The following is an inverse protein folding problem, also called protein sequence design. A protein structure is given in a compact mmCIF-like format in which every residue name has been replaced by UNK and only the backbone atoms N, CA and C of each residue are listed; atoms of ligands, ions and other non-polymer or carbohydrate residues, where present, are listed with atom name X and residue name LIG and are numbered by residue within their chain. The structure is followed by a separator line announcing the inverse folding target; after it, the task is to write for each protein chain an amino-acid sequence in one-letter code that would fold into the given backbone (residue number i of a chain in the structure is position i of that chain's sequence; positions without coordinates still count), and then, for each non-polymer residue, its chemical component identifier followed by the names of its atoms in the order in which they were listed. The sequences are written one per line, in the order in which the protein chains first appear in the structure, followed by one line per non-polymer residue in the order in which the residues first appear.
data_IF_157702051784
#
_entry.id   IF_157702051784
#
_cell.length_a   1.000
_cell.length_b   1.000
_cell.length_c   1.000
_cell.angle_alpha   90.00
_cell.angle_beta   90.00
_cell.angle_gamma   90.00
#
_symmetry.space_group_name_H-M   'P 1'
#
loop_
_entity.id
_entity.type
_entity.pdbx_description
1 polymer ?
#
# COMPACT_ATOMS: atom_id res chain seq x y z
N UNK A 1 -0.44 -17.19 -38.39
CA UNK A 1 -1.81 -16.52 -37.80
C UNK A 1 -2.09 -16.74 -36.74
N UNK A 2 -1.21 -18.21 -36.22
CA UNK A 2 -2.20 -18.70 -34.98
C UNK A 2 -1.96 -18.21 -33.55
N UNK A 3 -0.96 -17.11 -33.47
CA UNK A 3 -0.17 -17.01 -32.27
C UNK A 3 -0.89 -15.52 -31.45
N UNK A 4 -1.23 -14.79 -32.41
CA UNK A 4 -2.06 -13.60 -32.22
C UNK A 4 -3.26 -13.93 -31.27
N UNK A 5 -3.99 -14.73 -32.16
CA UNK A 5 -5.07 -14.96 -31.37
C UNK A 5 -5.36 -15.73 -29.87
N UNK A 6 -4.62 -15.99 -29.69
CA UNK A 6 -3.70 -17.11 -28.39
C UNK A 6 -3.74 -15.66 -27.12
N UNK A 7 -2.69 -14.55 -27.75
CA UNK A 7 -2.27 -13.19 -26.89
C UNK A 7 -3.44 -12.89 -26.78
N UNK A 8 -4.52 -12.63 -28.02
CA UNK A 8 -5.58 -11.68 -27.58
C UNK A 8 -6.83 -12.24 -26.75
N UNK A 9 -6.90 -13.70 -26.47
CA UNK A 9 -7.95 -14.21 -25.60
C UNK A 9 -7.56 -14.56 -24.34
N UNK A 10 -5.69 -14.11 -23.65
CA UNK A 10 -5.33 -14.24 -22.26
C UNK A 10 -5.54 -12.66 -22.22
N UNK A 11 -5.12 -11.61 -22.78
CA UNK A 11 -5.83 -10.32 -22.63
C UNK A 11 -6.92 -9.89 -22.25
N UNK A 12 -8.01 -10.74 -22.82
CA UNK A 12 -9.53 -10.55 -22.75
C UNK A 12 -9.84 -11.12 -21.62
N UNK A 13 -8.82 -12.48 -21.12
CA UNK A 13 -9.41 -12.87 -19.52
C UNK A 13 -9.15 -12.08 -18.65
N UNK A 14 -8.09 -11.79 -18.76
CA UNK A 14 -7.39 -10.52 -17.81
C UNK A 14 -8.09 -9.39 -17.76
N UNK A 15 -8.25 -9.24 -18.43
CA UNK A 15 -9.63 -7.53 -18.58
C UNK A 15 -10.89 -7.94 -17.54
N UNK A 16 -11.30 -9.10 -18.14
CA UNK A 16 -12.82 -9.64 -17.72
C UNK A 16 -12.84 -10.24 -15.80
N UNK A 17 -11.30 -10.84 -15.65
CA UNK A 17 -11.19 -10.89 -14.29
C UNK A 17 -11.14 -9.57 -13.36
N UNK A 18 -10.40 -8.55 -14.07
CA UNK A 18 -10.62 -7.07 -13.17
C UNK A 18 -11.66 -6.41 -13.34
N UNK A 19 -12.96 -7.19 -14.19
CA UNK A 19 -14.12 -5.98 -14.16
C UNK A 19 -15.47 -7.00 -12.64
N UNK A 20 -14.85 -8.43 -13.22
CA UNK A 20 -15.79 -9.48 -11.96
C UNK A 20 -14.86 -9.19 -10.23
N UNK A 21 -13.21 -9.18 -10.39
CA UNK A 21 -13.01 -8.62 -8.90
C UNK A 21 -13.57 -7.53 -7.90
N UNK A 22 -13.93 -6.51 -8.77
CA UNK A 22 -14.28 -5.31 -8.70
C UNK A 22 -15.60 -5.03 -8.41
N UNK A 23 -16.91 -6.02 -8.73
CA UNK A 23 -17.46 -5.47 -8.13
C UNK A 23 -17.65 -6.34 -6.82
N UNK A 24 -16.87 -7.02 -6.43
CA UNK A 24 -17.01 -8.28 -5.34
C UNK A 24 -15.98 -7.27 -4.24
N UNK A 25 -14.93 -7.05 -4.58
CA UNK A 25 -13.61 -6.40 -3.78
C UNK A 25 -13.02 -5.10 -3.79
N UNK A 26 -14.63 -4.21 -3.54
CA UNK A 26 -14.96 -2.94 -3.59
C UNK A 26 -13.89 -2.72 -1.85
N UNK A 27 -13.03 -3.20 -1.75
CA UNK A 27 -13.01 -3.23 -0.02
C UNK A 27 -10.69 -3.12 0.18
N UNK A 28 -10.45 -3.40 -1.30
CA UNK A 28 -8.30 -3.28 -0.64
C UNK A 28 -8.10 -3.77 -1.90
N UNK A 29 -8.09 -1.93 -2.80
CA UNK A 29 -7.07 -2.13 -3.72
C UNK A 29 -6.46 -0.18 -3.51
N UNK A 30 -5.66 0.54 -2.64
CA UNK A 30 -5.01 1.65 -2.70
C UNK A 30 -3.69 0.96 -3.23
N UNK A 31 -3.26 0.87 -5.06
CA UNK A 31 -2.02 0.50 -5.57
C UNK A 31 -1.00 1.08 -4.78
N UNK A 32 0.05 0.56 -4.40
CA UNK A 32 1.50 -0.40 -4.53
C UNK A 32 2.04 0.75 -5.45
N UNK A 33 1.88 1.58 -6.08
CA UNK A 33 2.21 1.71 -7.55
C UNK A 33 3.24 3.04 -7.20
N UNK A 34 3.01 3.82 -6.41
CA UNK A 34 3.68 5.35 -6.28
C UNK A 34 4.60 5.93 -5.24
N UNK A 35 5.97 4.46 -5.19
CA UNK A 35 6.91 4.93 -4.65
C UNK A 35 8.26 4.76 -5.61
N UNK A 36 7.57 5.95 -6.81
CA UNK A 36 8.70 6.44 -7.20
C UNK A 36 8.72 7.36 -6.37
N UNK A 37 10.29 7.29 -5.51
CA UNK A 37 10.56 8.15 -4.52
C UNK A 37 11.07 9.34 -5.63
N UNK A 38 10.97 10.26 -5.71
CA UNK A 38 11.28 11.73 -6.24
C UNK A 38 12.87 11.81 -5.10
N UNK A 39 13.83 11.35 -5.67
CA UNK A 39 15.11 11.53 -5.25
C UNK A 39 15.44 12.73 -5.42
N UNK A 40 14.87 13.99 -5.18
CA UNK A 40 15.79 15.49 -5.48
C UNK A 40 14.61 16.44 -4.82
N UNK A 41 14.45 15.89 -3.74
CA UNK A 41 15.04 17.83 -2.86
C UNK A 41 14.87 17.34 -1.56
N UNK A 42 16.22 17.03 -0.82
CA UNK A 42 16.33 17.63 0.92
C UNK A 42 17.96 17.47 0.85
N UNK A 43 18.45 18.30 0.27
CA UNK A 43 19.81 18.51 1.05
C UNK A 43 19.59 19.69 1.83
N UNK A 44 20.06 19.23 3.32
CA UNK A 44 19.98 20.38 4.43
C UNK A 44 18.37 19.96 5.23
N UNK A 45 18.48 18.80 6.26
CA UNK A 45 17.48 18.58 7.29
C UNK A 45 17.85 17.68 7.79
N UNK A 46 18.41 17.83 9.38
CA UNK A 46 18.58 16.90 10.23
C UNK A 46 17.32 16.33 10.56
N UNK A 47 17.07 14.82 10.41
CA UNK A 47 16.20 14.13 10.96
C UNK A 47 16.36 12.72 10.44
N UNK A 48 16.75 11.52 10.93
CA UNK A 48 16.73 10.55 10.50
C UNK A 48 15.15 9.97 10.87
N UNK A 49 14.10 9.53 10.02
CA UNK A 49 13.17 9.14 10.26
C UNK A 49 12.44 9.86 8.50
N UNK A 50 11.93 9.47 7.77
CA UNK A 50 11.53 9.59 6.59
C UNK A 50 9.52 9.03 7.57
N UNK A 51 9.28 10.39 7.66
CA UNK A 51 7.72 10.88 8.26
C UNK A 51 7.45 10.01 6.76
N UNK A 52 6.40 9.22 7.05
CA UNK A 52 5.39 9.03 6.55
C UNK A 52 4.23 10.10 6.19
N UNK A 53 4.77 11.14 5.89
CA UNK A 53 4.64 12.29 5.85
C UNK A 53 3.24 12.84 4.53
N UNK A 54 2.09 12.48 4.98
CA UNK A 54 0.79 12.52 4.63
C UNK A 54 -0.69 11.69 4.25
N UNK A 55 -0.53 10.14 5.02
CA UNK A 55 -1.56 9.20 4.81
C UNK A 55 -2.48 9.84 6.00
N UNK A 56 -3.57 10.37 5.98
CA UNK A 56 -4.79 10.47 6.97
C UNK A 56 -5.00 8.66 7.30
N UNK A 57 -5.09 8.61 8.51
CA UNK A 57 -5.48 7.18 9.13
C UNK A 57 -6.92 7.62 9.67
N UNK A 58 -7.74 6.35 9.78
CA UNK A 58 -8.69 6.78 10.54
C UNK A 58 -9.09 7.76 11.69
N UNK A 59 -7.89 7.57 12.08
CA UNK A 59 -7.87 8.43 13.62
C UNK A 59 -7.81 9.93 13.72
N UNK A 60 -7.63 10.48 12.30
CA UNK A 60 -7.81 12.04 11.49
C UNK A 60 -9.29 11.96 11.17
N UNK A 61 -9.99 11.56 11.03
CA UNK A 61 -11.39 11.71 11.02
C UNK A 61 -12.22 11.37 12.44
N UNK A 62 -11.69 10.93 13.68
CA UNK A 62 -12.41 10.46 14.76
C UNK A 62 -13.14 11.50 15.37
N UNK A 63 -13.59 12.65 14.82
CA UNK A 63 -14.93 13.76 14.88
C UNK A 63 -15.61 13.59 13.91
N UNK A 64 -15.48 13.37 12.80
CA UNK A 64 -16.13 12.95 11.36
C UNK A 64 -17.00 11.33 12.11
N UNK A 65 -16.45 10.60 12.74
CA UNK A 65 -16.73 9.16 12.39
C UNK A 65 -17.27 8.89 14.25
N UNK A 66 -17.29 10.06 15.17
CA UNK A 66 -18.06 10.25 16.77
C UNK A 66 -17.38 8.93 16.86
N UNK A 67 -16.17 8.50 16.99
CA UNK A 67 -15.41 7.60 18.02
C UNK A 67 -15.47 7.60 19.06
N UNK A 68 -15.65 6.87 19.58
CA UNK A 68 -15.38 6.81 21.22
C UNK A 68 -14.06 6.55 21.52
N UNK A 69 -13.95 7.32 23.33
CA UNK A 69 -12.49 7.38 23.29
C UNK A 69 -12.08 5.62 23.58
N UNK A 70 -12.72 4.57 23.76
CA UNK A 70 -12.37 3.19 23.84
C UNK A 70 -12.26 2.52 22.46
N UNK A 71 -12.84 3.18 21.43
CA UNK A 71 -12.38 2.98 19.85
C UNK A 71 -11.42 3.40 19.60
N UNK A 72 -10.88 4.83 19.95
CA UNK A 72 -9.49 5.72 19.94
C UNK A 72 -8.06 5.11 20.20
N UNK A 73 -8.29 4.27 21.30
CA UNK A 73 -7.41 3.66 21.97
C UNK A 73 -6.84 2.19 21.09
N UNK A 74 -8.52 1.54 21.24
CA UNK A 74 -7.94 0.51 20.74
C UNK A 74 -7.56 0.41 19.19
N UNK A 75 -8.32 1.45 18.17
CA UNK A 75 -8.13 1.23 16.76
C UNK A 75 -5.97 2.04 16.97
N UNK A 76 -5.46 2.98 17.57
CA UNK A 76 -4.51 3.31 18.01
C UNK A 76 -3.29 2.35 18.16
N UNK A 77 -3.77 1.23 19.26
CA UNK A 77 -3.36 0.02 19.56
C UNK A 77 -3.00 -1.00 18.05
N UNK A 78 -3.70 -1.03 16.57
CA UNK A 78 -3.94 -1.54 16.23
C UNK A 78 -2.65 -1.02 14.81
N UNK A 79 -2.87 0.52 15.10
CA UNK A 79 -2.04 0.97 13.97
C UNK A 79 -0.38 0.84 14.63
N UNK A 80 -0.27 1.09 16.09
CA UNK A 80 1.22 1.15 16.74
C UNK A 80 1.54 -0.27 16.48
N UNK A 81 1.12 -1.42 16.62
CA UNK A 81 1.44 -2.80 15.98
C UNK A 81 1.68 -2.99 14.08
N UNK A 82 0.95 -2.24 13.58
CA UNK A 82 1.20 -2.37 12.20
C UNK A 82 2.30 -1.48 11.49
N UNK A 83 2.15 -0.25 12.57
CA UNK A 83 4.27 0.24 12.20
C UNK A 83 5.31 -0.36 12.64
N UNK A 84 4.68 -0.62 14.05
CA UNK A 84 6.03 -2.10 14.83
C UNK A 84 6.69 -3.23 13.59
N UNK A 85 5.28 -3.72 13.54
CA UNK A 85 5.71 -4.48 12.07
C UNK A 85 6.43 -4.80 11.06
N UNK A 86 5.57 -2.93 10.12
CA UNK A 86 6.33 -2.58 8.97
C UNK A 86 7.55 -1.68 9.22
N UNK A 87 7.67 -1.48 9.97
CA UNK A 87 9.00 -0.46 9.88
C UNK A 87 10.45 -1.42 9.70
N UNK A 88 10.55 -2.83 10.11
CA UNK A 88 11.74 -3.29 9.67
C UNK A 88 11.61 -3.58 8.51
N UNK A 89 10.41 -3.85 7.69
CA UNK A 89 10.01 -4.52 5.63
C UNK A 89 10.70 -2.93 4.99
N UNK A 90 10.19 -2.03 5.93
CA UNK A 90 10.46 -0.69 4.89
C UNK A 90 11.95 -0.02 5.21
N UNK A 91 12.55 -0.59 6.48
CA UNK A 91 14.00 -0.35 6.37
C UNK A 91 14.78 -1.25 5.58
N UNK A 92 14.54 -2.47 5.33
CA UNK A 92 14.90 -3.54 4.57
C UNK A 92 14.88 -3.29 2.58
N UNK A 93 13.33 -2.81 2.52
CA UNK A 93 13.04 -2.58 1.06
C UNK A 93 13.72 -1.23 0.56
N UNK A 94 14.26 -0.20 1.80
CA UNK A 94 14.77 1.07 0.82
C UNK A 94 16.36 0.68 0.68
N UNK A 95 16.83 -0.07 1.33
CA UNK A 95 18.17 -1.27 1.57
C UNK A 95 18.01 -1.74 0.11
N UNK A 96 17.00 -2.62 -0.01
CA UNK A 96 17.51 -3.45 -1.79
C UNK A 96 17.22 -2.87 -2.37
N UNK A 97 15.97 -1.75 -2.66
CA UNK A 97 16.20 -0.55 -3.69
C UNK A 97 17.07 0.13 -3.96
N UNK A 98 18.07 0.33 -3.23
CA UNK A 98 19.75 1.07 -2.74
C UNK A 98 20.39 0.04 -3.99
N UNK A 99 20.51 -1.11 -3.03
CA UNK A 99 21.64 -2.07 -3.72
C UNK A 99 20.50 -2.31 -5.46
N UNK A 100 19.65 -2.58 -5.85
CA UNK A 100 18.68 -3.03 -6.96
C UNK A 100 19.49 -1.62 -7.94
N UNK A 101 19.59 -0.64 -7.46
CA UNK A 101 19.72 0.69 -8.11
C UNK A 101 21.42 0.52 -8.05
N UNK A 102 22.54 0.52 -7.45
CA UNK A 102 23.61 0.66 -7.72
C UNK A 102 24.13 -0.81 -8.11
N UNK A 103 23.58 -2.47 -8.49
CA UNK A 103 23.59 -3.31 -9.67
C UNK A 103 22.79 -2.64 -10.99
N UNK A 104 22.14 -2.30 -11.43
CA UNK A 104 21.77 -1.40 -12.45
C UNK A 104 22.78 -0.16 -13.24
N UNK A 105 22.83 0.30 -12.45
CA UNK A 105 24.07 1.87 -12.85
C UNK A 105 25.55 0.85 -13.16
N UNK A 106 25.89 -0.27 -12.57
CA UNK A 106 26.91 -1.08 -12.93
C UNK A 106 26.60 -2.20 -13.65
N UNK A 107 25.90 -2.22 -14.56
CA UNK A 107 25.22 -3.26 -15.63
C UNK A 107 25.96 -4.78 -15.16
N UNK A 108 25.17 -5.22 -13.63
CA UNK A 108 25.59 -5.97 -12.88
C UNK A 108 24.31 -7.36 -13.21
N UNK A 109 25.20 -8.63 -13.00
CA UNK A 109 24.50 -9.72 -13.23
C UNK A 109 23.04 -9.86 -13.03
N UNK A 110 22.64 -10.28 -14.11
CA UNK A 110 20.61 -10.28 -14.96
C UNK A 110 20.58 -11.57 -13.39
N UNK A 111 20.99 -12.22 -13.03
CA UNK A 111 20.58 -13.29 -11.80
C UNK A 111 20.41 -12.92 -10.75
N UNK A 112 21.42 -11.57 -10.26
CA UNK A 112 21.64 -10.65 -8.73
C UNK A 112 20.08 -9.84 -9.53
N UNK A 113 19.59 -9.37 -10.07
CA UNK A 113 19.24 -7.95 -10.22
C UNK A 113 17.63 -8.82 -10.13
N UNK A 114 17.65 -10.23 -10.71
CA UNK A 114 16.34 -10.78 -10.74
C UNK A 114 16.23 -11.10 -9.35
N UNK A 115 17.02 -11.64 -8.66
CA UNK A 115 17.17 -11.93 -7.20
C UNK A 115 16.39 -11.00 -6.53
N UNK A 116 16.97 -9.54 -6.20
CA UNK A 116 16.47 -8.44 -5.49
C UNK A 116 14.97 -7.54 -5.71
N UNK A 117 14.90 -7.95 -7.15
CA UNK A 117 13.12 -7.53 -7.29
C UNK A 117 12.59 -8.20 -7.14
N UNK A 118 12.73 -10.07 -6.97
CA UNK A 118 11.79 -11.15 -5.98
C UNK A 118 11.42 -10.60 -5.03
N UNK A 119 12.89 -10.11 -4.12
CA UNK A 119 13.01 -9.63 -2.78
C UNK A 119 11.87 -8.52 -2.31
N UNK A 120 12.31 -7.57 -3.09
CA UNK A 120 11.62 -6.11 -3.17
C UNK A 120 9.63 -6.44 -3.23
N UNK A 121 9.41 -7.01 -3.96
CA UNK A 121 8.23 -7.51 -4.70
C UNK A 121 7.40 -8.55 -3.07
N UNK A 122 8.30 -9.04 -2.74
CA UNK A 122 7.77 -10.07 -1.33
C UNK A 122 7.60 -9.29 -0.06
N UNK A 123 8.84 -8.70 0.05
CA UNK A 123 8.38 -7.64 0.93
C UNK A 123 7.05 -6.42 1.21
N UNK A 124 7.04 -5.62 -0.55
CA UNK A 124 5.92 -5.34 -0.87
C UNK A 124 4.55 -5.64 -0.15
N UNK A 125 4.41 -7.12 -0.82
CA UNK A 125 3.23 -8.15 -0.95
C UNK A 125 2.87 -8.54 0.92
N UNK A 126 3.72 -8.70 1.60
CA UNK A 126 3.97 -8.61 3.44
C UNK A 126 3.41 -7.27 3.97
N UNK A 127 3.94 -6.39 3.81
CA UNK A 127 3.73 -4.81 3.82
C UNK A 127 1.69 -4.99 3.77
N UNK A 128 1.22 -4.85 2.57
CA UNK A 128 0.03 -5.10 2.09
C UNK A 128 -0.81 -5.80 3.04
N UNK A 129 -0.47 -7.44 3.32
CA UNK A 129 -1.01 -8.71 3.89
C UNK A 129 -1.24 -7.82 5.73
N UNK A 130 -0.19 -7.00 5.74
CA UNK A 130 -0.18 -6.33 7.04
C UNK A 130 -1.00 -5.25 7.12
N UNK A 131 -1.62 -4.49 6.19
CA UNK A 131 -2.37 -3.26 6.01
C UNK A 131 -3.89 -3.82 5.96
N UNK A 132 -4.28 -5.44 5.46
CA UNK A 132 -5.12 -5.67 5.27
C UNK A 132 -5.75 -6.61 6.74
N UNK A 133 -4.60 -6.86 7.67
CA UNK A 133 -5.15 -7.51 8.26
C UNK A 133 -5.20 -6.25 9.64
N UNK A 134 -4.62 -4.88 9.70
CA UNK A 134 -5.22 -4.16 10.16
C UNK A 134 -6.40 -3.53 9.99
N UNK A 135 -6.75 -3.32 8.58
CA UNK A 135 -7.68 -3.09 8.58
C UNK A 135 -8.70 -3.75 8.65
N UNK A 136 -8.95 -4.85 8.45
CA UNK A 136 -9.91 -5.93 9.13
C UNK A 136 -9.90 -5.45 10.51
N UNK A 137 -9.13 -6.07 11.13
CA UNK A 137 -9.30 -5.38 12.93
C UNK A 137 -9.81 -4.04 13.55
N UNK A 138 -9.36 -2.99 12.48
CA UNK A 138 -10.06 -1.81 12.55
C UNK A 138 -11.82 -1.52 12.34
N UNK A 139 -11.90 -2.59 11.57
CA UNK A 139 -12.84 -2.63 11.09
C UNK A 139 -14.56 -3.34 12.04
N UNK A 140 -13.88 -4.23 12.55
CA UNK A 140 -14.89 -5.10 13.71
C UNK A 140 -14.71 -3.99 14.81
N UNK A 141 -13.98 -2.98 15.14
CA UNK A 141 -14.33 -1.86 16.30
C UNK A 141 -15.67 -1.26 15.61
N UNK A 142 -15.37 -0.79 14.37
CA UNK A 142 -16.72 0.13 13.99
C UNK A 142 -17.93 -0.32 13.38
N UNK A 143 -19.12 0.16 14.33
CA UNK A 143 -20.42 -0.36 14.28
C UNK A 143 -20.62 0.42 12.63
N UNK A 144 -22.04 -0.08 12.57
CA UNK A 144 -22.48 0.18 11.46
C UNK A 144 -22.37 1.40 10.09
N UNK A 145 -22.86 2.21 11.24
CA UNK A 145 -22.70 3.46 10.77
C UNK A 145 -21.48 4.20 10.54
N UNK A 146 -20.69 3.87 11.54
CA UNK A 146 -18.95 4.36 11.42
C UNK A 146 -18.27 3.74 10.00
N UNK A 147 -19.00 2.38 9.50
CA UNK A 147 -18.14 1.54 8.49
C UNK A 147 -18.41 2.44 7.11
N UNK A 148 -19.94 2.43 7.04
CA UNK A 148 -20.40 3.50 5.87
C UNK A 148 -19.59 4.66 5.61
N UNK A 149 -19.63 5.53 6.55
CA UNK A 149 -18.86 6.44 6.71
C UNK A 149 -17.51 6.62 6.24
N UNK A 150 -16.42 5.48 6.89
CA UNK A 150 -15.80 5.52 6.56
C UNK A 150 -15.29 5.21 5.27
N UNK A 151 -16.24 4.20 4.71
CA UNK A 151 -16.28 3.99 3.05
C UNK A 151 -16.31 4.88 2.11
N UNK A 152 -17.16 5.92 2.37
CA UNK A 152 -17.33 7.03 2.05
C UNK A 152 -16.48 8.03 2.09
N UNK A 153 -15.76 8.11 2.99
CA UNK A 153 -14.27 9.11 3.38
C UNK A 153 -12.90 8.50 2.61
N UNK A 154 -13.09 7.11 2.18
CA UNK A 154 -12.15 6.24 1.64
C UNK A 154 -12.19 6.25 0.12
N UNK A 155 -13.33 6.40 0.31
CA UNK A 155 -14.04 6.55 -1.64
C UNK A 155 -13.59 7.55 -2.36
N UNK A 156 -13.65 9.08 -1.63
CA UNK A 156 -13.84 10.16 -2.05
C UNK A 156 -12.23 11.00 -1.97
N UNK A 157 -11.59 10.00 -1.02
CA UNK A 157 -10.06 10.62 -1.59
C UNK A 157 -9.60 9.88 -2.53
N UNK A 158 -10.27 8.80 -3.01
CA UNK A 158 -9.40 7.98 -4.60
C UNK A 158 -10.24 8.99 -5.82
N UNK A 159 -11.55 9.47 -5.60
CA UNK A 159 -11.37 10.92 -6.57
C UNK A 159 -10.70 11.61 -6.60
N UNK A 160 -9.99 12.54 -6.11
CA UNK A 160 -8.99 13.67 -5.76
C UNK A 160 -7.95 13.43 -6.50
N UNK A 161 -7.46 12.21 -6.45
CA UNK A 161 -5.95 11.88 -7.15
C UNK A 161 -5.80 11.22 -8.75
N UNK A 162 -7.31 11.53 -9.28
CA UNK A 162 -7.10 10.38 -10.44
C UNK A 162 -7.60 11.59 -11.77
N UNK A 163 -7.48 12.90 -11.15
CA UNK A 163 -7.72 14.14 -12.48
C UNK A 163 -6.40 15.10 -12.65
#
# INVERSE_FOLDING_TARGET
MTEFSKISSILKNSLFLSKSLFKTFGLVLILVISLVINAYSQEGGKGAGGSVQGRKTILDFKQELKLTEDQVKSIKKIIDEFETKNRPLLEKLIALDKELKELLEKEGDLGEIKKRIKEIYSLRAEMVINEIEAGRKIDKILNKEQKEKWKQIRSSGIKRQGG
#
